data_IF_582247053965
#
_entry.id   IF_582247053965
#
_cell.length_a   1.000
_cell.length_b   1.000
_cell.length_c   1.000
_cell.angle_alpha   90.00
_cell.angle_beta   90.00
_cell.angle_gamma   90.00
#
_symmetry.space_group_name_H-M   'P 1'
#
loop_
_entity.id
_entity.type
_entity.pdbx_description
1 polymer ?
#
# COMPACT_ATOMS: atom_id res chain seq x y z
N UNK A 1 37.30 19.14 33.06
CA UNK A 1 36.65 17.39 32.56
C UNK A 1 35.24 17.68 31.71
N UNK A 2 35.44 18.04 30.61
CA UNK A 2 34.39 18.03 29.88
C UNK A 2 34.16 16.75 29.58
N UNK A 3 32.46 16.29 29.74
CA UNK A 3 32.30 15.09 29.17
C UNK A 3 31.84 15.04 28.08
N UNK A 4 32.38 14.55 26.98
CA UNK A 4 32.64 13.47 25.30
C UNK A 4 31.24 13.56 25.23
N UNK A 5 29.93 13.75 24.87
CA UNK A 5 29.09 13.18 24.13
C UNK A 5 29.40 12.84 22.89
N UNK A 6 29.29 11.17 23.48
CA UNK A 6 29.98 10.08 22.80
C UNK A 6 28.61 10.35 21.65
N UNK A 7 28.45 10.83 20.41
CA UNK A 7 27.69 11.02 19.27
C UNK A 7 27.51 9.80 18.90
N UNK A 8 26.42 8.85 18.73
CA UNK A 8 26.49 7.71 18.57
C UNK A 8 27.03 7.72 16.46
N UNK A 9 27.54 7.31 15.54
CA UNK A 9 28.21 7.25 14.64
C UNK A 9 27.06 6.83 13.59
N UNK A 10 26.57 8.09 13.03
CA UNK A 10 25.32 8.03 12.03
C UNK A 10 25.98 6.73 10.77
N UNK A 11 25.30 5.70 10.96
CA UNK A 11 24.95 4.78 9.75
C UNK A 11 25.15 5.22 8.95
N UNK A 12 26.11 4.85 7.65
CA UNK A 12 26.27 5.34 6.45
C UNK A 12 25.29 5.18 5.45
N UNK A 13 25.06 5.85 4.31
CA UNK A 13 23.97 5.08 3.36
C UNK A 13 24.10 3.65 2.71
N UNK A 14 25.46 3.29 2.67
CA UNK A 14 25.82 2.01 2.32
C UNK A 14 25.91 0.88 3.22
N UNK A 15 26.43 1.14 4.74
CA UNK A 15 26.06 0.57 5.40
C UNK A 15 24.53 -0.24 5.58
N UNK A 16 23.28 1.45 5.34
CA UNK A 16 22.03 0.83 5.77
C UNK A 16 21.54 0.16 4.20
N UNK A 17 22.00 0.03 2.97
CA UNK A 17 22.03 -1.23 2.02
C UNK A 17 22.74 -2.19 2.58
N UNK A 18 24.00 -2.05 3.20
CA UNK A 18 24.24 -3.64 3.60
C UNK A 18 23.42 -4.19 4.65
N UNK A 19 22.74 -3.31 5.56
CA UNK A 19 21.30 -4.25 6.30
C UNK A 19 20.81 -5.06 5.29
N UNK A 20 20.25 -3.91 4.81
CA UNK A 20 19.00 -4.49 3.97
C UNK A 20 19.07 -5.72 3.24
N UNK A 21 20.39 -5.89 2.68
CA UNK A 21 20.61 -7.43 2.23
C UNK A 21 21.18 -8.65 3.12
N UNK A 22 21.89 -8.03 4.45
CA UNK A 22 21.70 -8.99 5.85
C UNK A 22 20.23 -9.51 5.79
N UNK A 23 18.94 -8.30 6.42
CA UNK A 23 18.18 -8.92 6.65
C UNK A 23 17.18 -9.50 5.32
N UNK A 24 17.19 -9.33 4.04
CA UNK A 24 17.03 -10.18 2.56
C UNK A 24 16.96 -11.47 2.76
N UNK A 25 18.44 -11.56 3.04
CA UNK A 25 19.07 -13.01 3.08
C UNK A 25 18.26 -13.47 4.35
N UNK A 26 18.07 -13.39 5.43
CA UNK A 26 17.72 -14.14 7.06
C UNK A 26 16.12 -14.44 6.64
N UNK A 27 15.50 -13.45 5.50
CA UNK A 27 13.99 -13.52 6.40
C UNK A 27 13.44 -14.12 4.59
N UNK A 28 14.61 -14.60 3.64
CA UNK A 28 14.09 -15.20 2.94
C UNK A 28 13.33 -16.38 2.87
N UNK A 29 11.74 -16.05 1.84
CA UNK A 29 10.80 -17.50 1.96
C UNK A 29 10.34 -18.11 0.29
N UNK A 30 9.65 -18.99 0.39
CA UNK A 30 9.08 -19.37 -0.64
C UNK A 30 7.52 -19.38 -0.57
N UNK A 31 6.95 -18.77 -2.01
CA UNK A 31 5.47 -18.67 -2.17
C UNK A 31 4.51 -20.74 -1.41
N UNK A 32 5.67 -21.65 -2.37
CA UNK A 32 5.04 -22.79 -1.80
C UNK A 32 5.01 -23.24 -0.62
N UNK A 33 6.47 -23.40 -0.44
CA UNK A 33 6.42 -24.10 1.18
C UNK A 33 6.69 -23.27 2.40
N UNK A 34 6.16 -21.87 2.28
CA UNK A 34 6.05 -21.52 3.49
C UNK A 34 4.44 -20.17 3.47
N UNK A 35 4.33 -20.11 2.74
CA UNK A 35 3.19 -19.47 2.39
C UNK A 35 1.65 -19.87 2.12
N UNK A 36 1.83 -20.10 0.40
CA UNK A 36 0.31 -20.98 0.67
C UNK A 36 0.06 -22.30 0.94
N UNK A 37 1.24 -23.31 1.12
CA UNK A 37 1.34 -24.59 1.49
C UNK A 37 0.21 -25.42 1.10
N UNK A 38 -0.41 -25.14 -0.16
CA UNK A 38 -1.42 -26.07 -0.66
C UNK A 38 -2.92 -25.68 -0.09
N UNK A 39 -2.99 -24.84 0.94
CA UNK A 39 -3.42 -24.05 2.04
C UNK A 39 -4.88 -23.55 0.66
N UNK A 40 -6.19 -23.01 0.82
CA UNK A 40 -7.05 -22.45 0.51
C UNK A 40 -7.79 -21.52 1.35
N UNK A 41 -8.49 -20.73 0.98
CA UNK A 41 -9.17 -19.58 1.93
C UNK A 41 -10.94 -20.61 1.99
N UNK A 42 -10.86 -20.07 3.11
CA UNK A 42 -12.19 -20.83 3.98
C UNK A 42 -13.46 -19.42 4.05
N UNK A 43 -14.80 -19.94 2.88
CA UNK A 43 -15.63 -18.70 3.22
C UNK A 43 -15.75 -18.77 4.77
N UNK A 44 -15.70 -19.14 5.53
CA UNK A 44 -16.21 -18.43 6.93
C UNK A 44 -15.86 -17.69 7.73
N UNK A 45 -14.12 -17.66 6.67
CA UNK A 45 -13.06 -16.47 7.62
C UNK A 45 -13.15 -15.23 6.99
N UNK A 46 -12.78 -13.71 7.40
CA UNK A 46 -12.59 -12.89 7.21
C UNK A 46 -11.26 -12.61 6.23
N UNK A 47 -11.45 -11.59 5.22
CA UNK A 47 -9.80 -11.90 4.67
C UNK A 47 -9.17 -10.21 5.06
N UNK A 48 -10.24 -8.83 4.70
CA UNK A 48 -9.82 -8.05 5.40
C UNK A 48 -9.91 -7.85 7.21
N UNK A 49 -8.92 -7.11 7.72
CA UNK A 49 -9.02 -7.02 9.15
C UNK A 49 -10.31 -5.60 9.16
N UNK A 50 -11.00 -5.81 10.20
CA UNK A 50 -11.99 -4.67 10.64
C UNK A 50 -11.55 -2.86 10.49
N UNK A 51 -10.30 -2.92 11.42
CA UNK A 51 -9.37 -1.97 11.16
C UNK A 51 -9.08 -1.08 10.07
N UNK A 52 -9.13 -2.05 8.65
CA UNK A 52 -9.10 -1.33 7.09
C UNK A 52 -9.97 -1.33 6.39
N UNK A 53 -10.91 -2.66 6.24
CA UNK A 53 -12.25 -2.67 6.12
C UNK A 53 -13.23 -1.52 6.50
N UNK A 54 -13.23 -1.14 7.81
CA UNK A 54 -13.96 -0.17 8.20
C UNK A 54 -15.38 -0.69 8.47
N UNK A 55 -16.00 -1.72 7.96
CA UNK A 55 -17.32 -2.31 8.12
C UNK A 55 -17.51 -1.93 9.13
N UNK A 56 -17.59 -1.49 10.18
CA UNK A 56 -18.31 -1.68 11.52
C UNK A 56 -18.65 -0.10 11.16
N UNK A 57 -18.52 0.93 10.63
CA UNK A 57 -19.43 2.10 10.05
C UNK A 57 -20.55 1.84 8.92
N UNK A 58 -20.70 0.47 8.86
CA UNK A 58 -22.48 0.22 7.99
C UNK A 58 -22.80 -0.83 9.14
N UNK A 59 -24.00 0.14 9.95
CA UNK A 59 -24.15 -0.56 11.22
C UNK A 59 -25.29 -1.69 10.62
N UNK A 60 -25.76 -1.28 9.50
CA UNK A 60 -27.35 -1.75 8.71
C UNK A 60 -27.02 -3.41 8.50
N UNK A 61 -25.52 -3.58 7.98
CA UNK A 61 -24.72 -4.86 7.75
C UNK A 61 -24.98 -5.69 8.56
N UNK A 62 -25.54 -7.48 8.73
CA UNK A 62 -25.18 -8.46 9.59
C UNK A 62 -23.75 -8.76 9.80
N UNK A 63 -23.85 -9.93 10.57
CA UNK A 63 -22.43 -10.73 10.46
C UNK A 63 -21.56 -10.92 9.16
N UNK A 64 -22.82 -11.81 8.16
CA UNK A 64 -22.12 -12.68 7.26
C UNK A 64 -22.09 -11.15 6.27
N UNK A 65 -22.65 -10.34 6.00
CA UNK A 65 -22.46 -9.18 5.17
C UNK A 65 -21.39 -8.45 5.49
N UNK A 66 -20.97 -8.79 6.36
CA UNK A 66 -19.79 -7.70 6.84
C UNK A 66 -18.58 -8.66 6.48
N UNK A 67 -18.90 -9.99 6.80
CA UNK A 67 -17.83 -11.22 6.77
C UNK A 67 -17.59 -11.10 5.03
N UNK A 68 -18.51 -11.05 4.10
CA UNK A 68 -18.30 -10.53 2.62
C UNK A 68 -17.82 -9.52 1.97
N UNK A 69 -18.02 -8.19 2.42
CA UNK A 69 -17.23 -7.43 2.50
C UNK A 69 -15.81 -7.36 2.84
N UNK A 70 -15.38 -7.82 3.90
CA UNK A 70 -14.04 -7.85 4.20
C UNK A 70 -13.56 -8.83 2.93
N UNK A 71 -13.85 -10.28 2.55
CA UNK A 71 -13.53 -11.18 1.54
C UNK A 71 -13.30 -10.09 0.47
N UNK A 72 -14.14 -9.41 0.03
CA UNK A 72 -14.63 -8.64 -1.73
C UNK A 72 -13.03 -7.38 -1.20
N UNK A 73 -13.28 -6.92 -0.09
CA UNK A 73 -12.29 -5.93 0.13
C UNK A 73 -10.98 -6.70 -0.43
N UNK A 74 -10.64 -7.43 0.80
CA UNK A 74 -9.46 -8.52 0.78
C UNK A 74 -9.04 -9.52 -0.34
N UNK A 75 -9.71 -9.53 -1.29
CA UNK A 75 -9.33 -9.36 -3.05
C UNK A 75 -9.44 -8.46 -3.74
N UNK A 76 -9.89 -7.10 -3.63
CA UNK A 76 -9.26 -5.80 -3.94
C UNK A 76 -7.61 -5.90 -3.88
N UNK A 77 -7.82 -6.05 -2.26
CA UNK A 77 -6.03 -6.19 -1.54
C UNK A 77 -5.29 -6.44 -2.14
N UNK A 78 -5.30 -8.06 -2.31
CA UNK A 78 -3.85 -8.84 -2.86
C UNK A 78 -4.33 -7.96 -4.08
N UNK A 79 -5.01 -8.22 -4.83
CA UNK A 79 -4.73 -7.22 -6.86
C UNK A 79 -4.20 -5.96 -6.88
N UNK A 80 -4.56 -4.93 -5.74
CA UNK A 80 -4.08 -3.69 -6.12
C UNK A 80 -2.53 -3.72 -5.62
N UNK A 81 -1.92 -4.26 -4.65
CA UNK A 81 -0.42 -4.64 -4.12
C UNK A 81 0.24 -4.97 -5.87
N UNK A 82 -0.74 -6.43 -6.17
CA UNK A 82 0.03 -6.72 -7.46
C UNK A 82 0.53 -6.13 -8.23
N UNK A 83 -0.94 -5.15 -8.61
CA UNK A 83 -0.62 -4.06 -9.70
C UNK A 83 0.52 -2.89 -8.88
N UNK A 84 0.63 -2.34 -7.90
CA UNK A 84 1.50 -1.50 -7.25
C UNK A 84 2.93 -1.81 -7.03
N UNK A 85 3.09 -3.12 -7.06
CA UNK A 85 4.52 -3.82 -7.15
C UNK A 85 5.07 -3.77 -8.57
N UNK A 86 4.41 -4.25 -9.69
CA UNK A 86 4.68 -4.10 -10.75
C UNK A 86 5.51 -2.60 -11.44
N UNK A 87 5.17 -1.36 -10.81
CA UNK A 87 6.07 -0.16 -11.47
C UNK A 87 6.71 0.34 -10.17
N UNK A 88 6.34 -0.29 -9.00
CA UNK A 88 7.75 -0.19 -7.86
C UNK A 88 8.84 -1.04 -8.37
N UNK A 89 8.46 -2.63 -9.06
CA UNK A 89 9.80 -2.80 -9.29
C UNK A 89 10.56 -2.62 -10.76
N UNK A 90 9.69 -1.97 -11.56
CA UNK A 90 10.07 -1.47 -12.85
C UNK A 90 10.81 0.02 -12.57
N UNK A 91 10.59 0.44 -11.71
CA UNK A 91 11.40 1.85 -11.50
C UNK A 91 12.46 1.69 -10.51
N UNK A 92 12.65 0.21 -9.59
CA UNK A 92 13.69 0.31 -8.79
C UNK A 92 14.41 -0.63 -9.61
N UNK A 93 14.48 -0.84 -10.82
CA UNK A 93 15.55 -1.62 -11.31
C UNK A 93 16.07 -0.70 -12.39
N UNK A 94 15.31 0.80 -12.51
CA UNK A 94 15.67 1.79 -13.26
C UNK A 94 16.88 2.88 -12.80
N UNK A 95 16.10 2.81 -11.42
CA UNK A 95 17.09 3.52 -10.36
C UNK A 95 18.54 2.61 -10.52
N UNK A 96 18.59 1.49 -10.02
CA UNK A 96 19.80 0.38 -10.07
C UNK A 96 21.12 0.36 -10.85
N UNK A 97 20.58 0.96 -12.03
CA UNK A 97 21.17 1.41 -13.69
C UNK A 97 22.50 1.90 -12.27
N UNK A 98 21.90 3.19 -11.96
CA UNK A 98 23.30 3.84 -11.68
C UNK A 98 24.07 3.57 -11.13
N UNK A 99 23.77 2.44 -9.97
CA UNK A 99 25.14 1.86 -9.16
C UNK A 99 25.09 0.65 -10.07
N UNK A 100 25.35 0.26 -11.28
CA UNK A 100 26.15 -0.55 -12.23
C UNK A 100 27.55 -0.98 -11.89
N UNK A 101 28.58 0.11 -12.05
CA UNK A 101 29.19 0.65 -12.34
C UNK A 101 29.81 1.27 -10.67
N UNK A 102 29.44 1.49 -9.81
CA UNK A 102 29.69 2.37 -8.97
C UNK A 102 29.69 1.57 -7.32
N UNK A 103 28.63 2.05 -6.75
CA UNK A 103 27.85 0.98 -5.05
C UNK A 103 27.65 -0.24 -5.48
N UNK A 104 28.40 -1.04 -5.55
CA UNK A 104 27.73 -2.51 -5.77
C UNK A 104 26.89 -3.33 -4.70
N UNK A 105 27.16 -2.77 -3.50
CA UNK A 105 26.30 -2.90 -2.37
C UNK A 105 24.76 -2.22 -2.49
N UNK A 106 24.86 -0.87 -2.85
CA UNK A 106 23.63 -0.72 -3.23
C UNK A 106 22.93 -1.36 -4.33
N UNK A 107 23.76 -1.53 -5.55
CA UNK A 107 23.43 -2.71 -6.71
C UNK A 107 22.53 -3.97 -6.31
N UNK A 108 23.55 -4.61 -5.49
CA UNK A 108 22.93 -6.01 -5.08
C UNK A 108 21.64 -5.67 -3.93
N UNK A 109 21.64 -4.44 -3.29
CA UNK A 109 20.06 -4.68 -2.29
C UNK A 109 18.75 -4.36 -3.31
N UNK A 110 19.08 -3.58 -4.48
CA UNK A 110 17.78 -3.08 -5.09
C UNK A 110 17.46 -4.27 -6.09
N UNK A 111 18.73 -5.03 -6.69
CA UNK A 111 18.29 -6.21 -7.30
C UNK A 111 17.46 -7.51 -6.56
N UNK A 112 18.15 -7.85 -5.29
CA UNK A 112 17.27 -8.30 -4.15
C UNK A 112 15.81 -7.99 -4.24
N UNK A 113 15.56 -6.72 -3.93
CA UNK A 113 14.45 -5.72 -3.77
C UNK A 113 13.39 -6.27 -5.21
N UNK A 114 14.22 -5.96 -6.15
CA UNK A 114 13.27 -6.50 -7.04
C UNK A 114 12.85 -7.86 -7.12
N UNK A 115 13.82 -8.60 -6.92
CA UNK A 115 13.47 -10.29 -6.76
C UNK A 115 12.15 -10.52 -5.57
N UNK A 116 11.74 -9.31 -5.12
CA UNK A 116 11.59 -10.00 -4.05
C UNK A 116 9.93 -9.47 -4.31
N UNK A 117 9.69 -7.92 -4.96
CA UNK A 117 8.97 -7.86 -6.09
C UNK A 117 8.12 -8.32 -7.06
N UNK A 118 9.18 -9.12 -7.86
CA UNK A 118 8.60 -10.00 -9.01
C UNK A 118 7.97 -11.19 -7.86
N UNK A 119 8.48 -11.53 -7.00
CA UNK A 119 7.84 -12.60 -6.04
C UNK A 119 6.37 -12.34 -5.39
N UNK A 120 6.56 -11.02 -4.91
CA UNK A 120 4.89 -10.28 -4.73
C UNK A 120 3.94 -10.15 -5.68
N UNK A 121 4.39 -10.37 -6.98
CA UNK A 121 3.12 -9.95 -7.99
C UNK A 121 2.78 -11.41 -8.60
N UNK A 122 3.68 -12.57 -8.13
CA UNK A 122 3.62 -14.06 -8.43
C UNK A 122 2.42 -14.22 -7.58
N UNK A 123 3.31 -14.30 -6.05
CA UNK A 123 1.96 -14.36 -4.75
C UNK A 123 0.99 -13.82 -5.20
N UNK A 124 0.57 -12.48 -5.57
CA UNK A 124 -0.65 -12.12 -5.55
C UNK A 124 -1.48 -12.27 -6.27
N UNK A 125 -1.23 -12.15 -7.89
CA UNK A 125 -1.42 -13.56 -8.63
C UNK A 125 -2.01 -15.04 -8.57
N UNK A 126 -1.63 -15.39 -7.92
CA UNK A 126 -2.24 -16.90 -7.19
C UNK A 126 -3.25 -16.90 -6.15
N UNK A 127 -3.21 -15.41 -5.35
CA UNK A 127 -3.89 -15.34 -4.04
C UNK A 127 -5.35 -14.82 -5.20
N UNK A 128 -5.27 -14.16 -6.15
CA UNK A 128 -6.47 -13.85 -6.47
C UNK A 128 -7.00 -14.96 -6.49
N UNK A 129 -6.28 -15.84 -7.53
CA UNK A 129 -6.94 -17.04 -8.21
C UNK A 129 -7.53 -18.16 -7.19
N UNK A 130 -7.07 -18.46 -6.06
CA UNK A 130 -7.46 -18.95 -4.76
C UNK A 130 -8.87 -18.07 -4.15
N UNK A 131 -8.80 -16.46 -4.37
CA UNK A 131 -10.27 -15.85 -3.36
C UNK A 131 -10.83 -16.07 -5.04
N UNK A 132 -11.25 -16.05 -5.98
CA UNK A 132 -11.97 -16.21 -7.57
C UNK A 132 -12.89 -17.76 -7.33
N UNK A 133 -11.65 -19.25 -6.57
CA UNK A 133 -12.50 -20.17 -6.17
C UNK A 133 -13.03 -20.09 -4.55
N UNK A 134 -13.51 -18.87 -3.88
CA UNK A 134 -13.89 -19.10 -2.75
C UNK A 134 -15.15 -17.65 -2.23
N UNK A 135 -15.27 -17.39 -3.46
CA UNK A 135 -16.19 -16.40 -4.06
C UNK A 135 -17.07 -16.71 -5.20
N UNK A 136 -18.13 -16.44 -5.16
CA UNK A 136 -19.14 -16.23 -6.46
C UNK A 136 -18.65 -15.71 -7.56
N UNK A 137 -18.82 -15.68 -8.67
CA UNK A 137 -18.44 -15.15 -10.25
C UNK A 137 -18.87 -13.89 -10.51
N UNK A 138 -18.47 -12.96 -10.29
CA UNK A 138 -18.50 -11.85 -11.40
C UNK A 138 -17.81 -10.08 -10.28
N UNK A 139 -17.06 -10.81 -9.72
CA UNK A 139 -16.04 -9.54 -9.17
C UNK A 139 -15.09 -9.08 -10.69
N UNK A 140 -14.93 -7.96 -10.37
CA UNK A 140 -14.08 -7.39 -11.56
C UNK A 140 -12.64 -6.59 -10.78
N UNK A 141 -11.47 -6.32 -11.03
CA UNK A 141 -10.46 -5.92 -10.63
C UNK A 141 -10.48 -4.58 -11.96
N UNK A 142 -11.20 -3.13 -11.76
CA UNK A 142 -10.80 -2.52 -12.79
C UNK A 142 -9.62 -1.78 -13.55
N UNK A 143 -8.53 -1.89 -12.18
CA UNK A 143 -7.02 -0.95 -12.85
C UNK A 143 -6.32 -2.20 -13.90
N UNK A 144 -5.94 -1.61 -14.80
CA UNK A 144 -5.33 -2.54 -15.93
C UNK A 144 -3.54 -2.03 -15.63
N UNK A 145 -3.04 -3.13 -15.03
CA UNK A 145 -1.45 -3.30 -14.29
C UNK A 145 -0.50 -2.68 -15.46
N UNK A 146 -0.77 -2.70 -16.49
CA UNK A 146 0.48 -2.26 -17.48
C UNK A 146 -0.21 -0.44 -18.17
N UNK A 147 -1.40 -0.27 -17.97
CA UNK A 147 -1.91 1.06 -18.28
C UNK A 147 -1.68 2.24 -16.79
N UNK A 148 -1.43 1.60 -15.54
CA UNK A 148 -1.38 1.86 -14.68
C UNK A 148 0.22 2.21 -14.33
N UNK A 149 1.01 1.32 -14.63
CA UNK A 149 2.75 1.42 -14.98
C UNK A 149 3.02 2.27 -15.67
N UNK A 150 2.19 2.47 -16.33
CA UNK A 150 2.87 3.10 -18.06
C UNK A 150 2.58 4.67 -17.33
N UNK A 151 1.44 5.11 -17.11
CA UNK A 151 1.29 6.27 -16.58
C UNK A 151 1.86 6.72 -15.43
N UNK A 152 2.28 5.85 -14.25
CA UNK A 152 3.10 6.08 -13.18
C UNK A 152 4.75 6.38 -13.76
N UNK A 153 5.32 5.48 -14.69
CA UNK A 153 6.45 5.65 -14.98
C UNK A 153 6.65 6.59 -15.87
N UNK A 154 5.80 7.03 -15.98
CA UNK A 154 5.93 8.47 -16.86
C UNK A 154 6.05 9.78 -16.39
N UNK A 155 6.22 9.82 -14.80
CA UNK A 155 6.26 10.95 -13.63
C UNK A 155 7.61 11.08 -13.77
N UNK A 156 8.42 12.45 -12.49
CA UNK A 156 9.25 12.62 -12.52
C UNK A 156 9.97 11.41 -11.01
N UNK A 157 11.18 10.68 -11.10
CA UNK A 157 12.16 9.86 -10.58
C UNK A 157 11.52 10.14 -9.00
N UNK A 158 11.85 11.37 -8.53
CA UNK A 158 11.87 12.42 -7.37
C UNK A 158 9.90 11.42 -6.55
N UNK A 159 9.06 11.72 -8.15
CA UNK A 159 7.78 11.73 -7.10
C UNK A 159 7.36 10.21 -7.32
N UNK A 160 7.56 9.39 -8.01
CA UNK A 160 7.78 7.78 -7.90
C UNK A 160 8.27 7.44 -6.78
N UNK A 161 9.72 7.61 -6.24
CA UNK A 161 9.75 7.28 -5.16
C UNK A 161 9.72 7.52 -4.31
N UNK A 162 9.03 9.24 -3.78
CA UNK A 162 8.58 9.68 -2.78
C UNK A 162 6.89 8.72 -2.63
N UNK A 163 6.33 8.33 -3.97
CA UNK A 163 4.96 7.57 -3.81
C UNK A 163 5.51 5.87 -3.15
N UNK A 164 6.33 5.37 -3.62
CA UNK A 164 6.63 3.80 -3.24
C UNK A 164 6.96 4.07 -1.60
N UNK A 165 8.01 5.07 -1.06
CA UNK A 165 8.16 5.38 0.27
C UNK A 165 6.72 5.32 1.18
N UNK A 166 6.36 5.98 0.67
CA UNK A 166 4.90 5.89 1.24
C UNK A 166 3.74 4.45 1.38
N UNK A 167 3.85 3.77 -0.31
CA UNK A 167 3.56 2.25 0.14
C UNK A 167 4.17 1.61 0.54
N UNK A 168 5.37 1.56 1.36
CA UNK A 168 5.94 0.87 2.05
C UNK A 168 5.82 0.42 3.34
N UNK A 169 5.69 2.52 3.34
CA UNK A 169 5.13 2.67 4.92
C UNK A 169 3.59 2.20 5.47
N UNK A 170 2.73 2.02 4.22
CA UNK A 170 1.41 1.73 4.59
C UNK A 170 1.49 0.31 4.73
N UNK A 171 2.42 -0.69 4.14
CA UNK A 171 2.38 -1.86 4.67
C UNK A 171 2.90 -1.85 5.62
N UNK A 172 3.57 -1.45 6.55
CA UNK A 172 3.67 -1.53 7.75
C UNK A 172 2.86 -1.12 8.72
N UNK A 173 2.34 -0.14 8.31
CA UNK A 173 1.09 0.19 9.43
C UNK A 173 -0.21 -0.59 9.24
N UNK A 174 -0.39 -1.41 8.30
CA UNK A 174 -1.27 -1.99 8.02
C UNK A 174 -1.40 -3.26 8.61
N UNK A 175 -0.05 -4.08 9.11
CA UNK A 175 0.47 -5.09 9.30
C UNK A 175 0.47 -5.23 10.99
N UNK A 176 0.92 -4.07 11.09
CA UNK A 176 1.20 -3.93 13.14
C UNK A 176 -0.33 -3.48 13.03
N UNK A 177 -0.74 -1.97 12.99
CA UNK A 177 -2.28 -2.25 13.80
C UNK A 177 -3.12 -2.45 13.05
N UNK A 178 -3.21 -3.76 12.55
CA UNK A 178 -4.55 -3.94 11.83
C UNK A 178 -4.30 -5.58 12.19
N UNK A 179 -3.57 -6.12 10.87
CA UNK A 179 -3.21 -7.61 10.96
C UNK A 179 -2.92 -8.75 11.96
N UNK A 180 -2.36 -7.97 12.53
CA UNK A 180 -0.99 -8.78 13.43
C UNK A 180 -1.72 -9.01 14.94
N UNK A 181 -3.09 -8.23 15.32
CA UNK A 181 -3.42 -8.26 16.55
C UNK A 181 -5.27 -9.19 16.05
N UNK A 182 -5.62 -9.15 14.74
CA UNK A 182 -6.57 -9.69 14.73
C UNK A 182 -6.62 -11.06 14.45
N UNK A 183 -7.69 -11.57 15.64
CA UNK A 183 -7.33 -13.48 15.25
C UNK A 183 -8.74 -14.30 14.90
N UNK A 184 -9.86 -13.03 14.05
CA UNK A 184 -10.71 -13.74 13.43
C UNK A 184 -10.42 -13.79 11.42
N UNK A 185 -9.03 -13.44 11.64
CA UNK A 185 -8.56 -13.11 10.24
C UNK A 185 -8.01 -14.60 9.80
N UNK A 186 -8.16 -14.76 8.11
CA UNK A 186 -8.14 -16.03 7.69
C UNK A 186 -6.02 -16.39 8.25
N UNK A 187 -6.31 -17.40 8.59
CA UNK A 187 -5.00 -17.95 8.95
C UNK A 187 -4.06 -17.93 7.38
N UNK A 188 -4.88 -18.34 6.12
CA UNK A 188 -3.96 -18.06 4.97
C UNK A 188 -3.41 -16.83 4.75
N UNK A 189 -4.71 -15.31 4.65
CA UNK A 189 -4.59 -14.13 4.46
C UNK A 189 -3.49 -13.41 5.56
N UNK A 190 -3.32 -13.85 6.64
CA UNK A 190 -3.14 -13.87 8.16
C UNK A 190 -1.27 -13.63 7.43
N UNK A 191 -0.90 -15.17 7.00
CA UNK A 191 -0.05 -15.56 6.56
C UNK A 191 0.66 -14.86 5.15
N UNK A 192 -0.22 -14.83 4.56
CA UNK A 192 -0.02 -13.78 3.25
C UNK A 192 1.01 -12.80 3.23
N UNK A 193 0.02 -11.89 4.20
CA UNK A 193 0.59 -10.51 4.77
C UNK A 193 1.82 -10.60 5.43
N UNK A 194 1.65 -11.50 6.19
CA UNK A 194 3.14 -11.25 7.12
C UNK A 194 4.04 -11.45 6.68
N UNK A 195 4.44 -12.37 5.36
CA UNK A 195 5.63 -12.54 4.50
C UNK A 195 5.85 -11.47 3.76
N UNK A 196 4.95 -11.15 2.91
CA UNK A 196 4.91 -9.63 2.06
C UNK A 196 5.45 -8.71 3.03
N UNK A 197 5.15 -8.18 4.06
CA UNK A 197 5.39 -7.28 5.70
C UNK A 197 6.82 -7.71 5.77
N UNK A 198 7.42 -8.69 5.92
CA UNK A 198 8.47 -9.10 6.07
C UNK A 198 9.49 -8.33 5.38
N UNK A 199 9.41 -8.77 4.22
CA UNK A 199 10.60 -8.34 3.00
C UNK A 199 9.93 -6.27 2.83
N UNK A 200 8.60 -5.84 3.10
CA UNK A 200 8.37 -4.28 2.60
C UNK A 200 9.07 -3.61 3.57
N UNK A 201 9.69 -4.74 5.05
CA UNK A 201 10.40 -3.63 6.22
C UNK A 201 11.54 -2.99 6.07
N UNK A 202 12.40 -4.00 5.02
CA UNK A 202 13.41 -3.23 4.32
C UNK A 202 13.72 -2.28 3.14
N UNK A 203 12.24 -2.39 2.40
CA UNK A 203 11.96 -2.17 0.72
C UNK A 203 11.98 -0.09 1.37
N UNK A 204 11.22 -0.13 2.49
CA UNK A 204 11.03 1.53 2.89
C UNK A 204 12.17 1.75 3.81
N UNK A 205 13.25 0.94 3.44
CA UNK A 205 14.69 2.05 3.71
C UNK A 205 15.43 2.00 2.09
N UNK A 206 15.04 1.10 1.40
CA UNK A 206 16.06 0.81 0.02
C UNK A 206 15.17 2.82 -0.40
N UNK A 207 13.97 2.46 -0.25
CA UNK A 207 12.90 3.49 -0.75
C UNK A 207 13.52 4.93 -0.51
N UNK A 208 13.65 5.01 0.75
CA UNK A 208 14.06 6.14 1.33
C UNK A 208 15.69 6.97 0.87
N UNK A 209 16.48 5.59 0.76
CA UNK A 209 18.17 6.32 0.16
C UNK A 209 17.77 6.53 -1.01
N UNK A 210 17.33 5.52 -1.75
CA UNK A 210 17.37 6.15 -3.31
C UNK A 210 16.75 7.55 -3.68
N UNK A 211 15.53 7.82 -2.70
CA UNK A 211 14.87 9.05 -2.58
C UNK A 211 15.51 10.54 -2.42
N UNK A 212 16.31 10.12 -1.33
CA UNK A 212 17.23 10.87 -0.87
C UNK A 212 18.59 11.41 -1.86
N UNK A 213 19.08 9.81 -2.65
CA UNK A 213 19.78 9.98 -3.23
C UNK A 213 19.26 11.48 -4.76
N UNK A 214 17.92 10.44 -5.01
CA UNK A 214 17.76 11.23 -6.17
C UNK A 214 17.49 12.78 -6.02
N UNK A 215 16.91 13.55 -4.47
CA UNK A 215 16.68 14.46 -4.26
C UNK A 215 17.88 15.47 -4.64
N UNK A 216 19.18 14.86 -3.62
CA UNK A 216 19.81 15.76 -3.94
C UNK A 216 20.55 16.03 -5.44
N UNK A 217 19.63 15.76 -6.47
CA UNK A 217 20.15 15.77 -7.78
C UNK A 217 19.36 17.18 -8.42
N UNK A 218 18.07 17.43 -7.55
CA UNK A 218 17.04 18.32 -8.28
C UNK A 218 17.61 19.41 -7.29
N UNK A 219 17.19 20.55 -8.37
CA UNK A 219 17.20 22.11 -8.19
C UNK A 219 15.73 22.16 -7.46
N UNK A 220 15.14 23.34 -7.18
CA UNK A 220 14.30 24.22 -6.24
C UNK A 220 12.93 23.80 -7.55
N UNK A 221 13.01 24.55 -8.62
CA UNK A 221 12.22 24.43 -9.90
C UNK A 221 12.39 23.25 -10.14
N UNK A 222 13.26 22.55 -10.27
CA UNK A 222 12.67 20.53 -10.66
C UNK A 222 12.15 20.00 -9.82
N UNK A 223 12.29 20.24 -8.55
CA UNK A 223 12.00 19.78 -7.33
C UNK A 223 10.13 20.12 -7.16
N UNK A 224 9.98 21.13 -7.53
CA UNK A 224 8.40 22.22 -7.50
C UNK A 224 7.87 21.32 -8.76
N UNK A 225 8.05 20.85 -10.04
CA UNK A 225 7.56 20.17 -11.10
C UNK A 225 7.31 18.47 -10.37
N UNK A 226 8.20 17.81 -9.67
CA UNK A 226 8.00 16.56 -9.15
C UNK A 226 7.37 16.65 -8.00
N UNK A 227 6.77 17.81 -7.22
CA UNK A 227 5.67 17.75 -6.58
C UNK A 227 4.75 17.67 -7.30
N UNK A 228 4.61 18.88 -8.80
CA UNK A 228 3.17 18.73 -8.95
C UNK A 228 2.71 17.14 -9.45
N UNK A 229 4.29 16.50 -9.72
CA UNK A 229 3.85 14.75 -10.58
C UNK A 229 3.16 14.06 -9.21
N UNK A 230 3.85 14.22 -8.04
CA UNK A 230 3.52 13.82 -6.98
C UNK A 230 1.45 13.63 -6.67
N UNK A 231 1.50 15.36 -6.54
CA UNK A 231 -0.08 15.37 -6.76
C UNK A 231 -1.01 14.32 -7.98
N UNK A 232 -0.76 14.40 -9.08
CA UNK A 232 -0.92 13.71 -10.26
C UNK A 232 -1.21 12.74 -10.13
N UNK A 233 -0.11 11.98 -9.60
CA UNK A 233 0.03 10.58 -8.70
C UNK A 233 -1.14 10.28 -8.03
N UNK A 234 -1.13 11.01 -6.90
CA UNK A 234 -2.06 10.88 -5.64
C UNK A 234 -3.68 10.89 -6.19
N UNK A 235 -3.59 11.68 -7.13
CA UNK A 235 -4.97 11.95 -7.72
C UNK A 235 -5.81 11.29 -8.40
N UNK A 236 -4.69 10.72 -9.53
CA UNK A 236 -4.73 9.36 -10.04
C UNK A 236 -5.33 7.97 -9.69
N UNK A 237 -4.38 7.87 -8.24
CA UNK A 237 -4.70 6.60 -7.24
C UNK A 237 -5.87 6.65 -6.58
N UNK A 238 -6.63 8.11 -6.41
CA UNK A 238 -8.21 8.04 -5.52
C UNK A 238 -8.96 7.89 -6.86
N UNK A 239 -8.84 8.34 -7.65
CA UNK A 239 -9.63 8.02 -9.05
C UNK A 239 -9.94 6.53 -9.12
N UNK A 240 -8.84 6.28 -9.23
CA UNK A 240 -8.75 4.25 -9.71
C UNK A 240 -9.79 3.64 -8.22
N UNK A 241 -9.59 4.13 -6.70
CA UNK A 241 -10.20 3.82 -5.44
C UNK A 241 -11.66 3.80 -5.62
N UNK A 242 -12.10 5.03 -6.50
CA UNK A 242 -13.24 5.21 -6.21
C UNK A 242 -14.11 4.37 -7.67
N UNK A 243 -13.30 4.29 -8.78
CA UNK A 243 -13.82 3.03 -9.52
C UNK A 243 -13.58 1.93 -8.82
N UNK A 244 -12.78 1.38 -8.17
CA UNK A 244 -12.65 0.02 -7.68
C UNK A 244 -13.89 -0.21 -6.60
N UNK A 245 -13.90 1.19 -5.76
CA UNK A 245 -15.40 0.74 -4.96
C UNK A 245 -16.70 0.85 -5.51
N UNK A 246 -16.94 1.24 -6.48
CA UNK A 246 -17.97 0.94 -7.23
C UNK A 246 -17.89 -0.22 -8.10
N UNK A 247 -17.06 -0.78 -8.18
CA UNK A 247 -17.25 -1.92 -9.11
C UNK A 247 -17.33 -2.89 -7.59
N UNK A 248 -16.99 -2.56 -6.41
CA UNK A 248 -17.40 -3.33 -5.51
C UNK A 248 -18.25 -3.44 -4.91
N UNK A 249 -19.19 -2.43 -4.30
CA UNK A 249 -20.28 -1.68 -3.92
C UNK A 249 -21.07 -2.73 -5.06
N UNK A 250 -21.63 -2.72 -6.23
CA UNK A 250 -22.46 -2.90 -7.24
C UNK A 250 -21.84 -5.01 -6.94
N UNK A 251 -20.93 -5.29 -6.82
CA UNK A 251 -20.70 -6.89 -6.68
C UNK A 251 -21.38 -6.98 -5.44
N UNK A 252 -21.06 -6.68 -4.43
CA UNK A 252 -21.41 -6.80 -3.12
C UNK A 252 -22.65 -6.89 -2.90
N UNK A 253 -23.63 -5.54 -3.26
CA UNK A 253 -25.20 -5.76 -3.58
C UNK A 253 -25.87 -7.17 -4.24
N UNK A 254 -24.99 -7.50 -5.70
CA UNK A 254 -25.58 -8.47 -5.87
C UNK A 254 -25.52 -9.74 -5.58
N UNK A 255 -24.70 -9.71 -4.48
CA UNK A 255 -24.24 -11.35 -3.74
C UNK A 255 -24.91 -11.27 -2.37
N UNK A 256 -25.92 -10.44 -1.89
CA UNK A 256 -26.67 -10.21 -1.12
C UNK A 256 -28.20 -10.92 -1.21
N UNK A 257 -28.49 -11.54 -0.27
CA UNK A 257 -29.94 -12.33 -0.16
C UNK A 257 -30.99 -11.66 -0.08
N UNK A 258 -30.71 -10.57 0.07
CA UNK A 258 -32.00 -9.17 0.00
C UNK A 258 -31.29 -7.90 -0.83
N UNK A 259 -32.21 -7.10 -1.24
CA UNK A 259 -31.99 -5.80 -1.80
C UNK A 259 -31.87 -4.91 -0.74
N UNK A 260 -30.86 -3.94 -0.67
CA UNK A 260 -30.90 -3.10 -0.49
C UNK A 260 -31.34 -1.97 -0.73
N UNK A 261 -31.97 -0.72 0.22
CA UNK A 261 -32.33 0.68 -0.02
C UNK A 261 -30.97 1.21 -1.00
N UNK A 262 -31.91 2.12 -1.72
CA UNK A 262 -31.33 3.18 -2.80
C UNK A 262 -29.81 3.77 -1.19
N UNK A 263 -30.52 4.37 -0.14
CA UNK A 263 -29.21 4.62 1.08
C UNK A 263 -28.24 3.94 1.28
N UNK A 264 -29.09 2.44 1.32
CA UNK A 264 -27.69 1.46 2.20
C UNK A 264 -26.93 1.81 0.72
N UNK A 265 -27.36 1.28 -0.39
CA UNK A 265 -26.52 0.93 -1.53
C UNK A 265 -25.37 2.36 -1.52
N UNK A 266 -25.69 3.20 -1.57
CA UNK A 266 -24.99 5.05 -1.42
C UNK A 266 -23.72 4.61 -0.18
N UNK A 267 -23.96 4.27 0.76
CA UNK A 267 -23.72 4.18 2.17
C UNK A 267 -22.96 3.27 2.11
N UNK A 268 -22.96 1.61 1.77
CA UNK A 268 -21.87 0.92 1.31
C UNK A 268 -21.04 1.60 0.59
N UNK A 269 -20.97 2.15 -0.80
CA UNK A 269 -20.21 2.81 -2.25
C UNK A 269 -19.52 3.89 -0.82
N UNK A 270 -19.73 4.31 -0.48
CA UNK A 270 -18.94 5.88 0.54
C UNK A 270 -18.18 5.25 1.53
N UNK A 271 -18.63 3.94 2.07
CA UNK A 271 -18.10 3.27 2.98
C UNK A 271 -16.66 2.72 2.60
N UNK A 272 -16.68 2.01 1.02
CA UNK A 272 -15.47 1.33 0.48
C UNK A 272 -14.43 2.44 -0.32
N UNK A 273 -14.93 3.92 -0.51
CA UNK A 273 -14.20 4.63 -0.69
C UNK A 273 -13.79 5.18 0.63
N UNK A 274 -14.05 5.46 1.47
CA UNK A 274 -13.06 5.80 3.08
C UNK A 274 -12.45 4.75 2.89
N UNK A 275 -12.41 3.39 3.20
CA UNK A 275 -12.12 2.13 3.46
C UNK A 275 -10.78 2.09 2.55
N UNK A 276 -10.34 2.96 0.94
CA UNK A 276 -9.95 2.62 -0.30
C UNK A 276 -8.85 3.71 0.08
N UNK A 277 -9.36 4.85 0.53
CA UNK A 277 -8.51 6.03 0.45
C UNK A 277 -7.58 5.80 2.20
N UNK A 278 -8.21 5.34 2.48
CA UNK A 278 -7.36 4.99 3.91
C UNK A 278 -5.99 3.73 4.03
N UNK A 279 -6.62 3.32 3.40
CA UNK A 279 -6.26 1.77 2.85
C UNK A 279 -4.60 2.42 1.83
N UNK A 280 -5.19 2.87 0.52
CA UNK A 280 -4.20 3.21 -0.08
C UNK A 280 -3.56 4.91 -0.31
N UNK A 281 -3.62 6.00 0.71
CA UNK A 281 -3.20 7.01 0.64
C UNK A 281 -3.14 7.15 2.03
N UNK A 282 -4.27 7.49 2.77
CA UNK A 282 -4.26 8.17 4.45
C UNK A 282 -3.92 7.63 5.42
N UNK A 283 -3.62 6.28 5.35
CA UNK A 283 -2.60 5.39 6.47
C UNK A 283 -1.08 5.75 6.15
N UNK A 284 -0.38 6.07 4.56
CA UNK A 284 1.12 6.47 5.06
C UNK A 284 1.15 7.71 4.93
N UNK A 285 0.29 8.99 4.44
CA UNK A 285 0.84 9.96 4.53
C UNK A 285 0.30 10.60 6.03
N UNK A 286 -0.57 9.97 6.97
CA UNK A 286 -0.95 10.08 7.83
C UNK A 286 0.96 9.75 8.80
N UNK A 287 1.18 8.90 8.50
CA UNK A 287 2.44 8.19 9.73
C UNK A 287 3.59 8.95 9.64
N UNK A 288 3.87 9.24 11.23
CA UNK A 288 4.76 10.54 11.45
C UNK A 288 6.04 10.44 10.85
N UNK A 289 6.45 9.12 10.42
CA UNK A 289 7.75 8.95 9.60
C UNK A 289 7.84 8.97 8.42
N UNK A 290 6.43 9.04 7.53
CA UNK A 290 6.58 10.29 6.20
C UNK A 290 6.27 11.03 5.93
N UNK A 291 5.95 12.37 7.06
CA UNK A 291 5.82 13.15 7.47
C UNK A 291 7.47 13.92 7.76
N UNK A 292 8.04 13.48 8.87
CA UNK A 292 9.29 13.47 9.26
C UNK A 292 10.75 13.60 7.54
N UNK A 293 10.42 12.64 6.51
CA UNK A 293 11.06 12.13 5.22
C UNK A 293 10.88 13.27 4.48
N UNK A 294 9.43 13.56 4.31
CA UNK A 294 8.96 14.72 3.00
C UNK A 294 8.88 16.08 3.92
N UNK A 295 9.07 16.26 4.70
CA UNK A 295 9.45 17.78 5.16
C UNK A 295 10.92 18.03 5.15
N UNK A 296 11.87 16.88 5.07
CA UNK A 296 13.62 17.15 5.08
C UNK A 296 13.87 17.64 3.55
N UNK A 297 12.58 17.13 2.72
CA UNK A 297 12.92 17.45 0.99
C UNK A 297 12.19 18.48 0.60
N UNK A 298 11.36 19.12 1.11
CA UNK A 298 10.05 20.36 1.07
C UNK A 298 10.31 21.39 1.20
N UNK A 299 9.90 22.53 0.17
CA UNK A 299 9.69 23.05 1.04
C UNK A 299 8.54 24.05 1.80
N UNK A 300 8.15 24.64 2.95
CA UNK A 300 7.07 24.90 3.70
C UNK A 300 5.68 25.16 1.83
N UNK A 301 5.68 25.64 1.21
CA UNK A 301 5.17 26.32 -0.08
C UNK A 301 4.55 24.56 -0.80
N UNK A 302 5.68 24.02 -0.71
CA UNK A 302 5.32 22.35 -1.68
C UNK A 302 4.76 21.94 -0.84
N UNK A 303 4.50 21.95 0.27
CA UNK A 303 4.13 20.93 1.43
C UNK A 303 2.39 22.10 1.94
N UNK A 304 2.44 23.34 1.60
CA UNK A 304 0.92 23.74 1.52
C UNK A 304 0.28 23.13 0.20
N UNK A 305 0.81 23.14 -0.51
CA UNK A 305 0.24 22.78 -2.20
C UNK A 305 -0.02 21.31 -1.98
N UNK A 306 0.65 20.31 -1.71
CA UNK A 306 0.18 18.67 -1.08
C UNK A 306 -0.81 18.45 -0.45
N UNK A 307 -0.82 19.60 0.94
CA UNK A 307 -1.65 19.38 1.71
C UNK A 307 -2.85 19.98 1.27
N UNK A 308 -3.37 20.88 0.63
CA UNK A 308 -4.29 21.29 -0.20
C UNK A 308 -4.77 20.28 -0.95
N UNK A 309 -4.25 19.79 -1.67
CA UNK A 309 -4.33 18.80 -2.95
C UNK A 309 -4.56 16.95 -2.04
N UNK A 310 -4.62 16.67 -0.85
CA UNK A 310 -4.62 15.68 0.26
C UNK A 310 -6.61 15.98 0.82
N UNK A 311 -6.17 17.50 0.86
CA UNK A 311 -7.56 17.71 1.56
C UNK A 311 -8.54 17.39 1.42
N UNK A 312 -9.17 17.27 -0.06
CA UNK A 312 -10.63 16.71 -0.43
C UNK A 312 -10.69 15.06 -0.22
N UNK A 313 -9.56 14.40 -0.20
CA UNK A 313 -9.38 12.90 -0.34
C UNK A 313 -9.16 12.32 1.61
N UNK A 314 -9.01 13.21 2.62
CA UNK A 314 -9.12 13.43 3.95
C UNK A 314 -10.47 13.60 4.36
N UNK A 315 -11.33 13.84 3.43
CA UNK A 315 -12.87 14.60 3.86
C UNK A 315 -13.55 12.84 3.18
N UNK A 316 -14.12 12.36 4.71
CA UNK A 316 -14.89 10.95 4.16
C UNK A 316 -16.00 11.34 3.90
N UNK A 317 -16.56 10.39 2.94
CA UNK A 317 -17.55 10.18 1.99
C UNK A 317 -18.93 9.77 2.51
N UNK A 318 -18.54 8.42 3.81
CA UNK A 318 -19.55 8.03 4.43
C UNK A 318 -19.90 9.29 5.66
N UNK A 319 -21.11 10.27 5.59
CA UNK A 319 -21.50 10.76 6.61
C UNK A 319 -21.37 9.72 8.20
N UNK A 320 -20.81 10.11 9.24
CA UNK A 320 -21.19 9.78 10.38
C UNK A 320 -22.77 9.87 10.74
N UNK A 321 -23.50 8.90 11.44
CA UNK A 321 -24.72 9.53 11.73
C UNK A 321 -24.50 10.60 12.91
N UNK A 322 -25.46 10.98 13.04
CA UNK A 322 -25.54 11.73 14.13
C UNK A 322 -25.78 10.96 15.15
N UNK A 323 -24.95 11.19 16.20
CA UNK A 323 -25.45 10.20 17.49
C UNK A 323 -26.18 10.31 18.25
N UNK A 324 -27.35 9.50 17.75
CA UNK A 324 -28.82 9.52 18.31
C UNK A 324 -28.64 8.88 19.54
N UNK A 325 -27.94 9.62 21.09
CA UNK A 325 -27.99 9.56 22.38
C UNK A 325 -27.18 10.93 22.67
N UNK A 326 -28.35 11.77 22.31
CA UNK A 326 -28.30 12.81 23.55
C UNK A 326 -29.12 13.10 24.97
#
# INVERSE_FOLDING_TARGET
>A
MEAVQHESPRISPQQRYAKCIEVSRRIRWDIDRDVLRGRFFDPAHKFMPDGLSQVNRLPFLDARERRLMSQIQGRTYANMFGMIERFVGAKMLEVGRDHALGDQTALEAIVRFTDEELKHQELFRRVEALAALSLPPGYRFIPQADEVAAFVLGKSTWSILALTCCVEIVTQVHYRQSMESDSSLSPLFKDIFLFHWKEESQHAIIDELEWMREDARLDDATRDVAIGDLIDLVMAIDGMMQAQAAADAHYFATMLDRALSDDEEARVHAGLVDAYRWQYIISGVDEPRFGEILSRVISERQGERLGAALAPIRRLALESEPDVLA
#
